data_IF_911759984022
#
_entry.id   IF_911759984022
#
_cell.length_a   1.000
_cell.length_b   1.000
_cell.length_c   1.000
_cell.angle_alpha   90.00
_cell.angle_beta   90.00
_cell.angle_gamma   90.00
#
_symmetry.space_group_name_H-M   'P 1'
#
loop_
_entity.id
_entity.type
_entity.pdbx_description
1 polymer ?
#
# COMPACT_ATOMS: atom_id res chain seq x y z
N UNK A 1 -26.21 7.88 -14.56
CA UNK A 1 -25.51 9.10 -14.98
C UNK A 1 -24.08 8.91 -15.91
N UNK A 2 -23.98 9.34 -16.80
CA UNK A 2 -22.61 9.52 -17.28
C UNK A 2 -21.80 10.39 -17.08
N UNK A 3 -20.36 10.63 -17.66
CA UNK A 3 -19.51 11.86 -17.30
C UNK A 3 -20.51 12.82 -17.70
N UNK A 4 -20.79 13.59 -18.15
CA UNK A 4 -21.29 14.81 -18.72
C UNK A 4 -22.71 14.77 -17.77
N UNK A 5 -23.01 14.08 -16.60
CA UNK A 5 -24.40 14.32 -15.81
C UNK A 5 -25.28 13.98 -16.59
N UNK A 6 -26.12 13.37 -17.65
CA UNK A 6 -26.65 12.53 -18.70
C UNK A 6 -27.59 11.37 -18.29
N UNK A 7 -28.51 10.98 -17.98
CA UNK A 7 -29.64 9.78 -17.83
C UNK A 7 -28.94 8.90 -18.80
N UNK A 8 -28.56 7.93 -18.65
CA UNK A 8 -28.52 6.88 -19.81
C UNK A 8 -29.03 5.49 -19.17
N UNK A 9 -29.32 5.53 -17.89
CA UNK A 9 -30.25 3.95 -17.50
C UNK A 9 -31.16 4.72 -16.16
N UNK A 10 -31.95 3.58 -16.31
CA UNK A 10 -32.67 3.51 -14.71
C UNK A 10 -32.33 2.04 -13.86
N UNK A 11 -32.21 2.25 -12.66
CA UNK A 11 -32.27 0.84 -11.86
C UNK A 11 -33.50 0.64 -11.73
N UNK A 12 -34.24 -0.48 -11.53
CA UNK A 12 -35.77 -0.57 -10.40
C UNK A 12 -35.25 -1.73 -9.91
N UNK A 13 -35.51 -1.60 -8.41
CA UNK A 13 -35.64 -1.87 -6.94
C UNK A 13 -36.53 -2.65 -6.61
N UNK A 14 -37.07 -3.81 -6.42
CA UNK A 14 -38.45 -4.19 -6.09
C UNK A 14 -38.38 -4.22 -4.34
N UNK A 15 -39.63 -3.38 -4.10
CA UNK A 15 -39.85 -3.50 -2.53
C UNK A 15 -39.01 -5.09 -1.50
N UNK A 16 -39.16 -6.13 -2.08
CA UNK A 16 -39.00 -7.49 -1.65
C UNK A 16 -38.43 -8.54 -3.26
N UNK A 17 -37.19 -9.24 -2.25
CA UNK A 17 -36.96 -9.94 -3.54
C UNK A 17 -37.99 -11.13 -3.90
N UNK A 18 -38.40 -11.30 -5.21
CA UNK A 18 -39.24 -12.57 -5.68
C UNK A 18 -38.21 -13.73 -5.36
N UNK A 19 -39.33 -14.90 -5.55
CA UNK A 19 -39.18 -16.22 -5.30
C UNK A 19 -38.14 -16.65 -6.49
N UNK A 20 -38.40 -16.56 -7.50
CA UNK A 20 -37.15 -16.85 -8.28
C UNK A 20 -36.90 -15.23 -9.03
N UNK A 21 -35.33 -15.31 -8.98
CA UNK A 21 -35.14 -14.19 -10.32
C UNK A 21 -34.37 -12.87 -9.42
N UNK A 22 -34.36 -11.82 -9.43
CA UNK A 22 -33.69 -10.91 -9.21
C UNK A 22 -34.73 -9.46 -8.89
N UNK A 23 -34.61 -8.46 -7.58
CA UNK A 23 -34.67 -7.89 -6.95
C UNK A 23 -34.57 -6.73 -8.01
N UNK A 24 -33.42 -6.52 -8.64
CA UNK A 24 -33.34 -5.29 -9.08
C UNK A 24 -32.87 -5.61 -10.50
N UNK A 25 -33.28 -4.78 -11.94
CA UNK A 25 -33.39 -4.88 -13.05
C UNK A 25 -32.99 -3.38 -13.49
N UNK A 26 -31.84 -2.86 -14.73
CA UNK A 26 -32.09 -2.14 -15.53
C UNK A 26 -33.34 -1.97 -16.54
N UNK A 27 -33.55 -0.48 -17.22
CA UNK A 27 -34.09 -0.59 -18.00
C UNK A 27 -33.42 -1.02 -19.13
N UNK A 28 -34.29 -1.71 -19.98
CA UNK A 28 -34.28 -2.46 -21.25
C UNK A 28 -33.73 -1.44 -22.32
N UNK A 29 -32.52 -1.32 -22.87
CA UNK A 29 -31.71 -0.25 -24.04
C UNK A 29 -31.02 0.50 -23.31
N UNK A 30 -31.41 0.76 -21.80
CA UNK A 30 -30.30 1.39 -21.18
C UNK A 30 -28.43 0.75 -21.37
N UNK A 31 -27.65 2.06 -21.20
CA UNK A 31 -26.55 2.03 -20.90
C UNK A 31 -25.94 1.89 -19.83
N UNK A 32 -25.45 0.64 -19.42
CA UNK A 32 -24.72 0.74 -17.94
C UNK A 32 -23.10 0.88 -17.79
N UNK A 33 -22.20 0.47 -18.72
CA UNK A 33 -21.00 0.68 -18.61
C UNK A 33 -20.78 1.92 -18.99
N UNK A 34 -20.13 2.46 -17.79
CA UNK A 34 -19.45 3.58 -16.92
C UNK A 34 -20.22 4.75 -16.70
N UNK A 35 -21.72 4.34 -16.77
CA UNK A 35 -22.73 5.01 -15.39
C UNK A 35 -22.78 4.79 -14.49
N UNK A 36 -22.73 5.69 -13.71
CA UNK A 36 -22.27 5.82 -11.76
C UNK A 36 -23.89 6.67 -11.51
N UNK A 37 -24.28 6.18 -10.46
CA UNK A 37 -25.07 7.26 -9.45
C UNK A 37 -24.38 8.03 -8.55
N UNK A 38 -24.58 9.50 -8.13
CA UNK A 38 -23.90 9.64 -6.96
C UNK A 38 -24.87 10.27 -6.08
N UNK A 39 -23.83 10.14 -4.31
CA UNK A 39 -24.67 10.52 -3.20
C UNK A 39 -23.43 11.37 -3.38
N UNK A 40 -24.18 12.93 -2.84
CA UNK A 40 -23.38 14.25 -2.45
C UNK A 40 -22.87 14.35 -1.28
N UNK A 41 -21.76 14.59 -0.80
CA UNK A 41 -21.15 14.36 0.44
C UNK A 41 -22.11 15.61 1.41
N UNK A 42 -22.38 15.32 2.41
CA UNK A 42 -22.60 16.02 3.55
C UNK A 42 -21.84 17.79 4.07
N UNK A 43 -22.44 18.12 4.55
CA UNK A 43 -21.81 19.53 4.83
C UNK A 43 -20.61 19.16 5.63
N UNK A 44 -19.53 20.33 5.05
CA UNK A 44 -18.37 19.67 5.95
C UNK A 44 -17.50 18.86 5.78
N UNK A 45 -17.73 17.63 4.45
CA UNK A 45 -17.25 16.51 3.96
C UNK A 45 -16.91 16.86 2.65
N UNK A 46 -17.10 17.71 2.06
CA UNK A 46 -16.79 17.72 0.69
C UNK A 46 -15.17 18.25 0.35
N UNK A 47 -14.75 18.04 0.84
CA UNK A 47 -12.91 17.90 0.87
C UNK A 47 -12.22 16.56 1.11
N UNK A 48 -13.57 16.00 1.80
CA UNK A 48 -13.29 14.62 2.09
C UNK A 48 -13.50 13.34 1.06
N UNK A 49 -12.88 12.01 1.38
CA UNK A 49 -12.67 11.01 0.48
C UNK A 49 -13.91 10.81 -0.64
N UNK A 50 -13.71 10.05 -1.66
CA UNK A 50 -14.40 9.61 -2.64
C UNK A 50 -15.00 8.04 -2.25
N UNK A 51 -15.97 7.70 -1.75
CA UNK A 51 -16.48 6.45 -1.65
C UNK A 51 -17.10 5.96 -3.16
N UNK A 52 -16.57 4.58 -3.28
CA UNK A 52 -17.39 3.74 -4.57
C UNK A 52 -17.35 2.52 -4.11
N UNK A 53 -18.89 2.39 -4.61
CA UNK A 53 -19.09 0.90 -4.02
C UNK A 53 -20.14 0.50 -4.94
N UNK A 54 -20.53 -0.90 -4.72
CA UNK A 54 -20.92 -1.71 -6.10
C UNK A 54 -22.59 -1.18 -5.93
N UNK A 55 -23.50 -1.42 -4.80
CA UNK A 55 -24.86 -1.53 -4.62
C UNK A 55 -25.39 -0.01 -3.93
N UNK A 56 -26.36 0.44 -4.63
CA UNK A 56 -26.70 1.41 -4.05
C UNK A 56 -27.48 1.54 -2.11
N UNK A 57 -27.80 0.04 -1.56
CA UNK A 57 -28.02 -0.09 -0.09
C UNK A 57 -26.79 0.28 0.05
N UNK A 58 -25.78 -0.63 -0.11
CA UNK A 58 -24.08 -0.47 0.60
C UNK A 58 -23.59 1.12 0.05
N UNK A 59 -23.38 1.84 -0.78
CA UNK A 59 -23.35 3.13 -0.64
C UNK A 59 -24.03 3.86 0.33
N UNK A 60 -25.80 3.58 0.47
CA UNK A 60 -26.49 4.53 1.39
C UNK A 60 -25.67 4.65 2.82
N UNK A 61 -25.59 3.47 3.34
CA UNK A 61 -24.78 2.77 4.71
C UNK A 61 -23.41 3.39 4.91
N UNK A 62 -23.01 3.47 4.04
CA UNK A 62 -21.59 4.49 3.62
C UNK A 62 -21.69 5.61 4.09
N UNK A 63 -22.66 6.60 3.12
CA UNK A 63 -22.66 7.52 2.97
C UNK A 63 -23.25 8.03 4.55
N UNK A 64 -24.34 7.44 4.98
CA UNK A 64 -25.09 7.98 6.31
C UNK A 64 -23.86 7.84 7.14
N UNK A 65 -22.94 6.68 6.93
CA UNK A 65 -21.94 6.42 8.35
C UNK A 65 -21.10 7.29 8.38
N UNK A 66 -20.28 7.31 6.87
CA UNK A 66 -19.19 8.64 7.18
C UNK A 66 -19.33 10.50 6.35
N UNK A 67 -20.48 10.79 5.74
CA UNK A 67 -21.03 11.64 5.68
C UNK A 67 -20.21 12.02 3.92
N UNK A 68 -19.24 11.05 3.77
CA UNK A 68 -18.68 11.58 2.47
C UNK A 68 -19.49 11.17 1.45
N UNK A 69 -18.80 11.60 0.05
CA UNK A 69 -19.38 11.73 -1.09
C UNK A 69 -19.40 9.95 -1.55
N UNK A 70 -20.28 9.29 -2.19
CA UNK A 70 -20.22 7.66 -2.52
C UNK A 70 -20.65 7.74 -4.15
N UNK A 71 -19.85 7.12 -4.90
CA UNK A 71 -20.69 6.87 -6.22
C UNK A 71 -20.66 4.78 -6.33
N UNK A 72 -22.13 4.73 -6.73
CA UNK A 72 -22.22 3.65 -6.73
C UNK A 72 -22.04 3.32 -8.02
N UNK A 73 -21.79 2.22 -8.18
CA UNK A 73 -21.30 1.10 -9.88
C UNK A 73 -22.21 0.36 -10.37
N UNK A 74 -23.48 0.30 -9.69
CA UNK A 74 -23.99 -0.66 -9.65
C UNK A 74 -23.88 -1.95 -9.88
N UNK A 75 -22.60 -2.54 -10.53
CA UNK A 75 -22.04 -3.92 -10.40
C UNK A 75 -20.78 -3.50 -10.60
N UNK A 76 -20.10 -5.22 -10.10
CA UNK A 76 -18.80 -4.85 -9.59
C UNK A 76 -17.92 -5.12 -11.61
N UNK A 77 -19.00 -5.38 -12.25
CA UNK A 77 -17.48 -5.23 -13.55
C UNK A 77 -17.56 -4.36 -14.11
N UNK A 78 -18.07 -2.73 -13.38
CA UNK A 78 -18.12 -1.29 -13.47
C UNK A 78 -17.78 -0.76 -12.70
N UNK A 79 -16.96 -1.49 -11.76
CA UNK A 79 -16.18 -0.64 -10.44
C UNK A 79 -14.75 0.02 -11.15
N UNK A 80 -14.18 -0.42 -12.30
CA UNK A 80 -13.07 -0.26 -13.00
C UNK A 80 -13.57 1.22 -13.22
N UNK A 81 -14.44 1.13 -14.66
CA UNK A 81 -14.52 2.30 -15.33
C UNK A 81 -15.25 3.79 -14.29
N UNK A 82 -15.79 3.17 -13.11
CA UNK A 82 -16.21 4.99 -12.07
C UNK A 82 -14.80 4.45 -11.86
N UNK A 83 -14.24 3.96 -11.13
CA UNK A 83 -12.66 4.54 -10.43
C UNK A 83 -11.94 5.62 -11.16
N UNK A 84 -11.82 4.72 -12.80
CA UNK A 84 -10.96 5.51 -13.56
C UNK A 84 -11.75 7.16 -14.05
N UNK A 85 -13.20 6.89 -14.07
CA UNK A 85 -13.38 8.41 -14.53
C UNK A 85 -13.39 9.37 -13.01
N UNK A 86 -13.21 8.59 -12.22
CA UNK A 86 -13.56 9.48 -10.53
C UNK A 86 -12.28 9.79 -10.36
N UNK A 87 -11.23 9.06 -11.03
CA UNK A 87 -9.91 9.67 -10.57
C UNK A 87 -9.04 11.22 -11.57
N UNK A 88 -9.78 10.43 -12.84
CA UNK A 88 -9.91 11.93 -14.14
C UNK A 88 -10.31 13.32 -13.29
N UNK A 89 -11.92 12.96 -12.75
CA UNK A 89 -12.54 14.07 -12.39
C UNK A 89 -12.10 14.46 -11.09
N UNK A 90 -11.34 13.87 -10.71
CA UNK A 90 -10.73 14.48 -9.27
C UNK A 90 -9.27 13.70 -8.83
N UNK A 91 -8.86 14.35 -9.29
CA UNK A 91 -7.44 13.90 -9.82
C UNK A 91 -6.27 14.22 -8.07
N UNK A 92 -6.54 14.66 -7.55
CA UNK A 92 -6.32 14.87 -6.05
C UNK A 92 -6.66 14.54 -4.52
N UNK A 93 -8.16 13.75 -5.04
CA UNK A 93 -9.02 13.42 -3.57
C UNK A 93 -8.77 12.08 -3.31
N UNK A 94 -8.79 11.48 -2.00
CA UNK A 94 -8.55 10.21 -2.12
C UNK A 94 -9.92 9.01 -2.65
N UNK A 95 -9.14 8.33 -2.84
CA UNK A 95 -10.04 7.23 -3.36
C UNK A 95 -10.45 6.31 -2.31
N UNK A 96 -11.79 5.61 -2.04
CA UNK A 96 -11.74 4.47 -1.49
C UNK A 96 -12.93 3.60 -1.91
N UNK A 97 -12.41 2.36 -2.43
CA UNK A 97 -13.27 0.90 -3.37
C UNK A 97 -13.52 0.53 -2.04
N UNK A 98 -15.54 0.46 -1.87
CA UNK A 98 -15.75 -0.46 -1.13
C UNK A 98 -16.17 -1.30 -0.90
N UNK A 99 -16.06 -2.65 -0.61
CA UNK A 99 -16.07 -3.93 -1.41
C UNK A 99 -17.01 -4.99 -0.48
N UNK A 100 -17.70 -5.39 -0.81
CA UNK A 100 -18.41 -6.35 -0.40
C UNK A 100 -17.77 -7.62 -0.26
N UNK A 101 -18.36 -8.50 0.76
CA UNK A 101 -17.06 -10.13 0.93
C UNK A 101 -17.84 -10.97 0.90
N UNK A 102 -18.44 -11.28 -0.25
CA UNK A 102 -19.38 -12.56 -0.70
C UNK A 102 -18.04 -14.00 -0.66
N UNK A 103 -18.26 -14.33 0.80
CA UNK A 103 -17.31 -15.56 1.17
C UNK A 103 -17.79 -16.88 0.76
N UNK A 104 -19.33 -16.69 -0.07
CA UNK A 104 -19.67 -17.95 -0.08
C UNK A 104 -19.40 -18.42 -1.22
N UNK A 105 -18.86 -17.46 -2.26
CA UNK A 105 -18.52 -17.63 -4.03
C UNK A 105 -16.91 -17.77 -3.71
N UNK A 106 -16.80 -18.72 -4.95
CA UNK A 106 -15.46 -19.23 -4.77
C UNK A 106 -14.22 -17.72 -5.28
N UNK A 107 -13.50 -17.24 -5.27
CA UNK A 107 -12.50 -16.17 -5.35
C UNK A 107 -13.39 -15.14 -4.90
N UNK A 108 -14.36 -15.04 -4.63
CA UNK A 108 -14.57 -13.60 -3.92
C UNK A 108 -14.93 -12.30 -4.74
N UNK A 109 -15.77 -12.37 -6.22
CA UNK A 109 -15.53 -11.99 -7.34
C UNK A 109 -15.84 -10.32 -7.05
N UNK A 110 -16.79 -9.74 -6.23
CA UNK A 110 -16.76 -8.34 -5.71
C UNK A 110 -15.67 -7.74 -5.21
N UNK A 111 -14.91 -8.38 -4.53
CA UNK A 111 -13.87 -8.27 -3.43
C UNK A 111 -12.34 -7.99 -4.47
N UNK A 112 -12.30 -8.62 -5.43
CA UNK A 112 -11.67 -8.92 -6.62
C UNK A 112 -11.54 -7.91 -7.36
N UNK A 113 -12.45 -7.88 -8.07
CA UNK A 113 -12.87 -6.47 -8.87
C UNK A 113 -12.97 -5.06 -8.17
N UNK A 114 -12.74 -4.87 -7.02
CA UNK A 114 -12.65 -3.61 -5.97
C UNK A 114 -11.53 -3.28 -5.88
N UNK A 115 -10.68 -4.36 -5.71
CA UNK A 115 -9.44 -4.56 -5.33
C UNK A 115 -8.76 -4.01 -7.08
N UNK A 116 -8.91 -4.62 -7.93
CA UNK A 116 -8.61 -4.33 -9.38
C UNK A 116 -8.38 -2.95 -9.51
N UNK A 117 -10.16 -2.53 -9.10
CA UNK A 117 -10.38 -0.60 -9.47
C UNK A 117 -9.84 -0.20 -8.71
N UNK A 118 -9.56 -0.42 -7.04
CA UNK A 118 -8.26 0.63 -6.54
C UNK A 118 -7.09 0.70 -6.90
N UNK A 119 -6.38 -0.41 -7.26
CA UNK A 119 -5.25 -0.49 -8.08
C UNK A 119 -5.24 0.17 -9.45
N UNK A 120 -5.91 0.09 -9.91
CA UNK A 120 -5.78 0.89 -11.53
C UNK A 120 -5.75 2.68 -11.04
N UNK A 121 -6.44 2.74 -9.70
CA UNK A 121 -6.59 4.23 -9.25
C UNK A 121 -5.58 4.44 -8.50
N UNK A 122 -4.97 4.21 -7.76
CA UNK A 122 -3.99 3.94 -6.82
C UNK A 122 -5.01 4.48 -5.68
N UNK A 123 -6.16 4.23 -5.99
CA UNK A 123 -7.24 3.78 -4.43
C UNK A 123 -7.16 2.61 -3.52
N UNK A 124 -7.69 3.45 -2.35
CA UNK A 124 -7.45 2.31 -0.87
C UNK A 124 -8.85 1.52 -0.81
N UNK A 125 -8.90 0.51 -0.35
CA UNK A 125 -9.87 -0.90 -0.48
C UNK A 125 -10.10 -0.80 1.17
N UNK A 126 -11.25 -0.71 1.39
CA UNK A 126 -12.80 -1.08 2.50
C UNK A 126 -12.91 -2.06 2.33
N UNK A 127 -13.20 -3.69 2.74
CA UNK A 127 -13.58 -5.07 2.67
C UNK A 127 -14.42 -5.04 4.07
N UNK A 128 -15.49 -4.99 3.61
CA UNK A 128 -17.14 -5.29 4.16
C UNK A 128 -16.48 -6.69 5.11
N UNK A 129 -16.31 -6.58 6.78
CA UNK A 129 -16.19 -8.00 7.48
C UNK A 129 -17.37 -8.71 7.48
N UNK A 130 -16.81 -10.05 7.07
CA UNK A 130 -17.41 -11.11 6.97
C UNK A 130 -18.37 -11.49 8.76
N UNK A 131 -19.76 -11.58 8.22
CA UNK A 131 -20.70 -11.79 9.57
C UNK A 131 -20.66 -13.03 9.67
N UNK A 132 -19.78 -13.87 10.81
CA UNK A 132 -20.68 -14.97 11.64
C UNK A 132 -20.46 -16.32 10.17
N UNK A 133 -18.75 -15.69 9.96
CA UNK A 133 -18.79 -16.16 8.64
C UNK A 133 -19.74 -16.54 7.06
N UNK A 134 -20.36 -15.75 7.08
CA UNK A 134 -21.39 -15.44 6.29
C UNK A 134 -20.78 -13.96 5.05
N UNK A 135 -21.19 -14.22 4.14
CA UNK A 135 -21.44 -13.04 2.87
C UNK A 135 -21.80 -11.89 3.54
N UNK A 136 -21.33 -10.28 3.36
CA UNK A 136 -21.97 -9.59 4.26
C UNK A 136 -21.60 -8.30 3.20
N UNK A 137 -22.49 -7.13 3.12
CA UNK A 137 -22.25 -6.29 2.32
C UNK A 137 -22.05 -4.78 3.69
N UNK A 138 -22.16 -3.71 3.38
CA UNK A 138 -22.25 -2.45 4.17
C UNK A 138 -23.38 -1.96 4.69
N UNK A 139 -24.42 -2.51 3.89
CA UNK A 139 -25.75 -2.38 4.29
C UNK A 139 -25.95 -3.52 5.42
N UNK A 140 -25.51 -5.05 5.19
CA UNK A 140 -25.92 -5.75 6.08
C UNK A 140 -25.14 -5.08 7.97
N UNK A 141 -23.84 -5.02 7.46
CA UNK A 141 -22.97 -3.96 8.47
C UNK A 141 -23.63 -3.27 9.63
N UNK A 142 -24.50 -2.27 8.19
CA UNK A 142 -25.26 -1.45 9.13
C UNK A 142 -26.22 -1.85 10.05
N UNK A 143 -27.15 -2.56 9.42
CA UNK A 143 -28.25 -3.50 9.86
C UNK A 143 -28.09 -4.20 11.32
N UNK A 144 -26.92 -4.78 10.81
CA UNK A 144 -26.64 -6.03 11.88
C UNK A 144 -26.07 -4.94 13.26
N UNK A 145 -25.51 -4.03 13.03
CA UNK A 145 -24.42 -3.68 14.04
C UNK A 145 -24.62 -2.33 14.21
N UNK A 146 -23.86 -1.62 13.49
CA UNK A 146 -24.08 0.04 13.46
C UNK A 146 -23.61 1.28 12.59
N UNK A 147 -24.25 2.39 12.05
CA UNK A 147 -23.12 3.41 11.26
C UNK A 147 -21.93 3.43 11.65
N UNK A 148 -21.77 3.28 13.47
CA UNK A 148 -20.07 3.46 13.63
C UNK A 148 -19.27 2.35 13.33
N UNK A 149 -19.94 1.34 13.26
CA UNK A 149 -18.94 -0.31 12.74
C UNK A 149 -18.43 0.23 11.39
N UNK A 150 -19.55 0.57 10.55
CA UNK A 150 -19.33 0.64 9.42
C UNK A 150 -18.37 2.08 8.83
N UNK A 151 -18.26 3.44 9.94
CA UNK A 151 -17.38 4.22 9.90
C UNK A 151 -16.04 3.39 10.22
N UNK A 152 -16.30 2.83 11.15
CA UNK A 152 -14.77 2.47 11.69
C UNK A 152 -14.17 1.77 10.42
N UNK A 153 -14.71 1.02 9.48
CA UNK A 153 -13.82 -0.44 8.28
C UNK A 153 -13.28 0.99 7.39
N UNK A 154 -14.24 2.04 7.20
CA UNK A 154 -13.41 3.07 5.96
C UNK A 154 -12.53 4.32 6.56
N UNK A 155 -12.37 4.07 7.60
CA UNK A 155 -11.39 4.93 8.47
C UNK A 155 -10.33 4.67 8.81
N UNK A 156 -10.20 2.71 9.29
CA UNK A 156 -9.26 2.23 9.41
C UNK A 156 -8.20 1.64 7.39
N UNK A 157 -9.60 1.40 6.55
CA UNK A 157 -8.98 1.46 5.43
C UNK A 157 -8.40 2.55 4.64
N UNK A 158 -8.50 4.19 5.05
CA UNK A 158 -7.96 5.03 4.99
C UNK A 158 -6.58 4.90 5.68
N UNK A 159 -6.34 5.17 7.26
CA UNK A 159 -4.92 5.02 7.58
C UNK A 159 -3.97 4.20 6.86
N UNK A 160 -4.49 2.89 5.86
CA UNK A 160 -3.54 2.27 5.52
C UNK A 160 -2.82 3.24 3.94
N UNK A 161 -1.31 2.93 4.41
CA UNK A 161 -0.31 3.67 3.19
C UNK A 161 0.17 2.41 2.61
N UNK A 162 -1.33 2.14 1.52
CA UNK A 162 -0.75 1.01 0.25
C UNK A 162 -1.06 1.63 -0.63
N UNK A 163 -1.80 2.50 -1.08
CA UNK A 163 -2.42 2.76 -2.63
C UNK A 163 -1.15 3.10 -3.42
N UNK A 164 -0.82 1.88 -3.98
CA UNK A 164 0.34 2.08 -5.35
C UNK A 164 -0.97 1.84 -6.68
N UNK A 165 -0.63 2.55 -7.32
CA UNK A 165 -1.71 2.32 -9.16
C UNK A 165 -0.77 1.39 -9.62
N UNK A 166 -1.31 0.45 -10.32
CA UNK A 166 -1.30 -0.42 -11.17
C UNK A 166 -1.04 -0.14 -12.54
N UNK A 167 -0.09 -0.82 -13.12
CA UNK A 167 -0.21 -0.59 -14.42
C UNK A 167 -0.98 -1.00 -15.21
N UNK A 168 -1.19 -0.62 -16.58
CA UNK A 168 -2.42 -1.79 -17.52
C UNK A 168 -2.32 -2.83 -17.77
N UNK A 169 -2.92 -3.66 -17.53
CA UNK A 169 -2.91 -4.91 -17.77
C UNK A 169 -2.24 -5.67 -16.21
N UNK A 170 -1.50 -5.26 -15.41
CA UNK A 170 -1.55 -5.79 -14.34
C UNK A 170 -1.98 -5.29 -12.80
N UNK A 171 -2.19 -6.40 -12.60
CA UNK A 171 -2.82 -7.19 -10.62
C UNK A 171 -1.68 -7.66 -9.92
N UNK A 172 -2.02 -7.39 -8.49
CA UNK A 172 -2.15 -8.16 -7.22
C UNK A 172 -2.77 -8.64 -6.66
N UNK A 173 -2.98 -9.93 -6.31
CA UNK A 173 -3.59 -10.73 -5.24
C UNK A 173 -2.98 -10.53 -3.95
N UNK A 174 -3.32 -9.74 -2.65
CA UNK A 174 -2.54 -10.10 -1.67
C UNK A 174 -2.01 -11.19 -1.23
N UNK A 175 -3.62 -11.85 -0.73
CA UNK A 175 -3.85 -12.94 0.22
C UNK A 175 -4.48 -14.48 -0.48
N UNK A 176 -4.12 -15.31 0.33
CA UNK A 176 -5.02 -16.88 -0.38
C UNK A 176 -4.17 -17.50 -1.40
N UNK A 177 -4.95 -18.57 -1.78
CA UNK A 177 -4.41 -19.98 -2.48
C UNK A 177 -3.83 -19.28 -3.84
N UNK A 178 -4.41 -18.02 -4.19
CA UNK A 178 -3.96 -17.33 -5.24
C UNK A 178 -2.97 -16.25 -5.85
N UNK A 179 -2.26 -15.77 -4.01
CA UNK A 179 -1.72 -14.61 -3.43
C UNK A 179 -0.83 -14.86 -4.84
N UNK A 180 -0.30 -13.47 -5.56
CA UNK A 180 1.17 -13.20 -6.96
C UNK A 180 0.85 -11.82 -7.25
N UNK A 181 1.87 -11.63 -7.66
CA UNK A 181 1.74 -10.77 -9.08
C UNK A 181 1.53 -11.44 -10.37
N UNK A 182 0.38 -10.45 -10.76
CA UNK A 182 -0.02 -11.20 -12.29
C UNK A 182 0.20 -10.23 -13.66
N UNK A 183 0.34 -10.58 -14.49
CA UNK A 183 -0.44 -9.97 -15.29
C UNK A 183 -1.31 -10.51 -16.72
N UNK A 184 -1.85 -10.05 -17.04
CA UNK A 184 -3.57 -10.10 -17.96
C UNK A 184 -2.90 -9.73 -19.61
N UNK A 185 -2.87 -10.67 -20.47
CA UNK A 185 -2.41 -11.23 -21.73
C UNK A 185 -4.05 -11.56 -22.30
N UNK A 186 -3.96 -10.29 -23.57
CA UNK A 186 -5.51 -10.56 -24.32
C UNK A 186 -4.45 -11.47 -25.21
N UNK A 187 -5.16 -12.76 -25.84
CA UNK A 187 -4.94 -13.65 -26.51
C UNK A 187 -5.64 -13.41 -27.84
N UNK A 188 -4.64 -13.41 -29.10
CA UNK A 188 -5.09 -13.60 -30.37
C UNK A 188 -6.55 -13.71 -31.05
N UNK A 189 -7.50 -14.19 -30.08
CA UNK A 189 -8.58 -15.23 -30.23
C UNK A 189 -9.33 -14.02 -29.27
N UNK A 190 -9.47 -13.23 -28.83
CA UNK A 190 -9.93 -12.12 -27.61
C UNK A 190 -9.92 -12.43 -26.41
N UNK A 191 -9.94 -14.04 -26.02
CA UNK A 191 -9.67 -14.25 -24.55
C UNK A 191 -8.56 -13.72 -23.71
N UNK A 192 -8.71 -13.73 -22.37
CA UNK A 192 -7.56 -12.84 -21.85
C UNK A 192 -6.99 -14.07 -20.35
N UNK A 193 -5.87 -14.65 -20.72
CA UNK A 193 -4.86 -15.69 -19.83
C UNK A 193 -4.18 -14.42 -18.87
N UNK A 194 -4.82 -14.97 -17.91
CA UNK A 194 -3.66 -14.84 -16.56
C UNK A 194 -2.24 -14.90 -16.59
N UNK A 195 -1.47 -14.09 -15.96
CA UNK A 195 0.08 -14.88 -15.98
C UNK A 195 0.73 -14.65 -15.07
N UNK A 196 0.94 -15.46 -13.70
CA UNK A 196 1.51 -15.14 -12.65
C UNK A 196 3.31 -14.72 -12.57
N UNK A 197 3.50 -13.62 -12.81
CA UNK A 197 5.08 -13.31 -12.60
C UNK A 197 5.80 -13.85 -11.14
N UNK A 198 5.15 -14.21 -10.10
CA UNK A 198 5.44 -14.57 -8.68
C UNK A 198 4.59 -14.35 -7.59
N UNK A 199 5.41 -14.04 -6.51
CA UNK A 199 4.61 -14.20 -5.15
C UNK A 199 4.30 -12.67 -5.11
N UNK A 200 3.53 -12.16 -4.11
CA UNK A 200 2.87 -10.81 -4.00
C UNK A 200 4.54 -9.58 -3.94
N UNK A 201 4.44 -8.69 -4.90
CA UNK A 201 5.39 -7.50 -4.85
C UNK A 201 4.97 -6.62 -4.53
N UNK A 202 4.77 -6.08 -3.40
CA UNK A 202 4.23 -4.57 -3.01
C UNK A 202 5.43 -3.32 -3.55
N UNK A 203 4.98 -2.06 -4.32
CA UNK A 203 5.63 -1.25 -4.68
C UNK A 203 5.01 -0.14 -3.79
N UNK A 204 5.82 0.17 -2.22
CA UNK A 204 5.82 1.36 -1.77
C UNK A 204 5.45 2.69 -1.62
N UNK A 205 6.46 2.44 -2.87
CA UNK A 205 7.21 4.21 -3.13
C UNK A 205 7.89 4.42 -4.10
N UNK A 206 8.20 5.77 -4.71
CA UNK A 206 9.40 5.76 -5.56
C UNK A 206 10.23 6.61 -4.58
N UNK A 207 11.64 5.72 -4.81
CA UNK A 207 12.96 6.66 -4.23
C UNK A 207 13.18 7.46 -5.19
N UNK A 208 13.82 8.23 -4.32
CA UNK A 208 15.25 9.30 -5.00
C UNK A 208 15.95 9.65 -3.52
N UNK A 209 17.25 9.92 -4.39
CA UNK A 209 18.51 10.69 -3.77
C UNK A 209 18.27 12.03 -3.24
N UNK A 210 18.55 12.93 -2.30
CA UNK A 210 18.24 14.04 -1.70
C UNK A 210 18.28 15.24 -3.07
N UNK A 211 19.25 14.73 -3.89
CA UNK A 211 19.34 16.21 -4.68
C UNK A 211 18.47 16.10 -6.12
N UNK A 212 17.57 14.98 -5.85
CA UNK A 212 16.40 14.58 -6.77
C UNK A 212 16.46 13.67 -8.22
N UNK A 213 17.93 13.27 -7.47
CA UNK A 213 18.37 12.16 -8.69
C UNK A 213 18.58 10.58 -8.16
N UNK A 214 19.27 9.77 -8.92
CA UNK A 214 18.98 7.94 -8.32
C UNK A 214 17.82 7.70 -7.93
N UNK A 215 16.96 7.62 -8.68
CA UNK A 215 15.23 7.18 -8.46
C UNK A 215 15.50 5.46 -8.70
N UNK A 216 14.10 5.50 -7.51
CA UNK A 216 14.04 4.05 -7.60
C UNK A 216 12.75 3.76 -7.21
N UNK A 217 12.74 2.32 -6.57
CA UNK A 217 11.34 1.73 -6.05
C UNK A 217 11.29 1.25 -5.00
N UNK A 218 10.71 1.47 -3.76
CA UNK A 218 10.58 0.99 -2.84
C UNK A 218 10.09 -0.72 -3.07
N UNK A 219 10.70 -1.83 -3.25
CA UNK A 219 9.78 -2.83 -2.87
C UNK A 219 9.61 -3.83 -1.59
N UNK A 220 8.60 -4.40 -1.60
CA UNK A 220 8.32 -5.18 -0.04
C UNK A 220 7.82 -6.58 -0.47
N UNK A 221 8.17 -7.67 0.24
CA UNK A 221 7.69 -9.00 0.12
C UNK A 221 8.13 -9.71 0.86
N UNK A 222 7.40 -10.72 1.54
CA UNK A 222 7.17 -11.80 2.18
C UNK A 222 7.99 -12.88 1.67
N UNK A 223 8.94 -13.52 1.98
CA UNK A 223 9.78 -15.20 1.85
C UNK A 223 9.24 -16.29 2.33
N UNK A 224 9.31 -17.27 1.99
CA UNK A 224 8.86 -18.68 2.25
C UNK A 224 8.32 -18.72 3.19
N UNK A 225 9.71 -18.34 4.65
CA UNK A 225 9.40 -18.70 6.15
C UNK A 225 8.69 -17.38 6.45
N UNK A 226 7.84 -16.79 6.07
CA UNK A 226 7.23 -15.76 6.28
C UNK A 226 7.92 -14.31 6.98
N UNK A 227 9.24 -14.14 6.70
CA UNK A 227 9.84 -12.83 6.67
C UNK A 227 9.75 -11.88 5.91
N UNK A 228 9.66 -10.80 6.78
CA UNK A 228 9.30 -9.36 5.94
C UNK A 228 11.11 -8.59 5.28
N UNK A 229 10.57 -8.53 4.03
CA UNK A 229 11.69 -8.19 3.23
C UNK A 229 11.12 -6.75 2.97
N UNK A 230 12.07 -5.79 2.79
CA UNK A 230 12.70 -4.64 1.91
C UNK A 230 13.37 -3.89 1.31
N UNK A 231 13.15 -3.24 -0.19
CA UNK A 231 14.07 -2.77 -0.76
C UNK A 231 14.50 -1.95 -1.91
N UNK A 232 15.10 -1.03 -1.79
CA UNK A 232 14.96 0.50 -2.03
C UNK A 232 15.77 0.07 -3.65
N UNK A 233 15.17 -0.24 -4.84
CA UNK A 233 16.00 -1.10 -5.74
C UNK A 233 15.94 0.28 -6.68
N UNK A 234 17.19 0.70 -7.14
CA UNK A 234 17.81 1.70 -8.30
C UNK A 234 16.90 1.25 -9.59
N UNK A 235 16.14 2.08 -10.40
CA UNK A 235 15.79 2.07 -11.50
C UNK A 235 16.16 1.76 -12.48
N UNK A 236 17.80 2.35 -12.65
CA UNK A 236 18.78 1.97 -13.47
C UNK A 236 19.48 0.11 -13.65
N UNK A 237 19.05 -0.55 -12.29
CA UNK A 237 19.52 -1.53 -12.36
C UNK A 237 18.20 -2.31 -13.57
N UNK A 238 17.42 -1.81 -14.00
CA UNK A 238 16.61 -2.73 -15.01
C UNK A 238 16.87 -2.65 -16.43
N UNK A 239 17.65 -1.43 -16.82
CA UNK A 239 18.57 -0.83 -17.73
C UNK A 239 19.48 -1.13 -17.98
N UNK A 240 20.35 -1.78 -17.28
CA UNK A 240 22.13 -2.39 -17.27
C UNK A 240 21.80 -4.06 -17.75
N UNK A 241 22.74 -4.20 -18.59
CA UNK A 241 23.13 -5.68 -18.39
C UNK A 241 23.55 -6.53 -17.59
N UNK A 242 22.70 -7.51 -17.29
CA UNK A 242 22.75 -8.43 -16.65
C UNK A 242 21.25 -8.43 -15.61
N UNK A 243 21.31 -9.69 -14.98
CA UNK A 243 20.20 -10.12 -14.08
C UNK A 243 20.33 -9.75 -13.05
N UNK A 244 21.13 -8.92 -12.28
CA UNK A 244 21.37 -8.30 -10.84
C UNK A 244 20.28 -8.39 -10.16
N UNK A 245 19.48 -7.75 -10.49
CA UNK A 245 18.00 -6.79 -9.66
C UNK A 245 16.78 -8.52 -9.52
N UNK A 246 17.28 -8.48 -10.30
CA UNK A 246 16.45 -10.45 -10.24
C UNK A 246 16.96 -11.94 -9.22
N UNK A 247 18.43 -11.47 -9.49
CA UNK A 247 19.20 -12.17 -8.06
C UNK A 247 18.82 -11.92 -7.13
N UNK A 248 18.82 -10.61 -6.80
CA UNK A 248 18.62 -9.70 -5.50
C UNK A 248 17.28 -10.21 -4.60
N UNK A 249 16.34 -10.19 -5.59
CA UNK A 249 15.08 -10.71 -4.87
C UNK A 249 15.09 -12.27 -4.38
N UNK A 250 15.55 -12.73 -5.62
CA UNK A 250 15.52 -14.73 -5.45
C UNK A 250 16.58 -14.40 -4.64
N UNK A 251 17.52 -13.91 -3.95
CA UNK A 251 18.69 -14.37 -2.53
C UNK A 251 17.52 -13.60 -1.72
N UNK A 252 16.36 -12.94 -1.85
CA UNK A 252 15.79 -12.43 -0.46
C UNK A 252 14.24 -13.59 -0.67
N UNK A 253 14.35 -14.37 -1.33
CA UNK A 253 13.09 -15.63 -0.91
C UNK A 253 12.00 -15.30 -1.75
N UNK A 254 12.54 -14.11 -2.73
CA UNK A 254 11.10 -13.18 -3.38
C UNK A 254 11.35 -14.74 -5.24
N UNK A 255 10.92 -15.98 -5.24
CA UNK A 255 10.84 -16.91 -5.91
C UNK A 255 10.00 -16.70 -7.67
N UNK A 256 10.00 -15.31 -8.05
CA UNK A 256 9.48 -15.70 -9.21
C UNK A 256 9.51 -16.33 -10.16
N UNK A 257 8.64 -16.72 -11.15
CA UNK A 257 8.84 -17.19 -12.47
C UNK A 257 10.01 -16.69 -13.74
N UNK A 258 11.03 -16.99 -14.05
CA UNK A 258 11.91 -17.00 -14.85
C UNK A 258 11.85 -16.54 -15.95
N UNK A 259 11.20 -17.45 -17.07
CA UNK A 259 10.10 -17.32 -18.05
C UNK A 259 9.26 -15.52 -18.38
N UNK A 260 8.98 -15.44 -17.30
CA UNK A 260 8.31 -14.25 -17.12
C UNK A 260 9.19 -13.01 -16.51
N UNK A 261 10.03 -13.18 -16.33
CA UNK A 261 11.37 -11.86 -16.17
C UNK A 261 10.85 -10.48 -16.95
N UNK A 262 10.45 -10.63 -18.56
CA UNK A 262 10.79 -9.65 -18.48
C UNK A 262 9.10 -9.20 -18.84
N UNK A 263 8.58 -9.35 -18.32
CA UNK A 263 7.35 -8.76 -17.99
C UNK A 263 6.91 -8.48 -16.64
N UNK A 264 8.24 -8.70 -15.40
CA UNK A 264 8.11 -7.84 -14.61
C UNK A 264 8.81 -6.78 -14.79
N UNK A 265 10.19 -6.72 -15.38
CA UNK A 265 10.78 -5.57 -15.99
C UNK A 265 10.06 -4.35 -16.51
N UNK A 266 8.80 -5.24 -17.02
CA UNK A 266 8.02 -4.08 -17.94
C UNK A 266 7.48 -3.18 -16.44
N UNK A 267 6.74 -4.80 -15.64
CA UNK A 267 6.45 -4.07 -14.60
C UNK A 267 6.54 -2.94 -13.72
N UNK A 268 7.94 -2.84 -13.54
CA UNK A 268 8.88 -2.39 -12.27
C UNK A 268 8.97 -0.87 -13.05
N UNK A 269 9.53 -0.89 -14.40
CA UNK A 269 9.25 -0.02 -15.07
C UNK A 269 8.34 1.02 -15.45
N UNK A 270 7.13 0.74 -15.27
CA UNK A 270 6.04 1.24 -15.50
C UNK A 270 5.26 1.35 -14.64
N UNK A 271 5.05 1.28 -12.87
CA UNK A 271 4.58 1.49 -11.98
C UNK A 271 4.98 2.78 -11.43
N UNK A 272 4.08 3.31 -10.91
CA UNK A 272 4.19 4.90 -10.53
C UNK A 272 3.38 5.25 -9.51
N UNK A 273 4.05 4.69 -8.10
CA UNK A 273 3.63 4.94 -7.13
C UNK A 273 3.39 6.53 -6.37
N UNK A 274 2.39 6.77 -5.72
CA UNK A 274 2.04 8.16 -5.72
C UNK A 274 3.20 9.15 -4.56
N UNK A 275 3.52 7.90 -3.20
CA UNK A 275 4.19 8.06 -2.41
C UNK A 275 6.10 8.24 -2.87
N UNK A 276 6.20 9.17 -2.23
CA UNK A 276 7.94 10.01 -2.48
C UNK A 276 8.50 9.78 -0.93
N UNK A 277 9.85 8.84 -1.14
CA UNK A 277 10.52 8.27 -0.01
C UNK A 277 11.84 8.88 -1.03
N UNK A 278 12.78 9.69 0.23
CA UNK A 278 13.93 9.55 0.12
C UNK A 278 15.00 8.73 0.39
N UNK A 279 15.72 8.30 -0.73
CA UNK A 279 17.03 7.73 -0.21
C UNK A 279 18.11 8.07 0.42
N UNK A 280 18.66 8.02 1.26
CA UNK A 280 20.32 7.86 1.47
C UNK A 280 21.25 6.64 1.49
N UNK A 281 22.73 6.89 1.20
CA UNK A 281 23.34 6.01 0.79
C UNK A 281 24.32 5.78 1.92
N UNK A 282 24.52 6.47 3.73
CA UNK A 282 24.84 6.31 4.59
C UNK A 282 24.11 6.70 5.29
N UNK A 283 24.35 5.31 6.53
CA UNK A 283 23.85 5.98 8.10
C UNK A 283 24.30 7.45 8.53
N UNK A 284 24.00 7.88 9.56
CA UNK A 284 23.75 9.01 10.10
C UNK A 284 23.13 9.99 10.22
N UNK A 285 23.32 11.23 10.23
CA UNK A 285 22.49 12.03 10.48
C UNK A 285 22.64 12.84 8.37
N UNK A 286 21.00 12.97 8.29
CA UNK A 286 20.71 13.54 7.31
C UNK A 286 19.98 14.34 7.46
N UNK A 287 20.01 15.91 7.24
CA UNK A 287 19.55 17.31 7.92
C UNK A 287 18.76 16.99 9.02
N UNK A 288 17.56 16.55 9.25
CA UNK A 288 16.94 16.80 10.69
C UNK A 288 16.43 15.29 11.41
N UNK A 289 16.93 14.24 10.30
CA UNK A 289 17.19 12.94 10.85
C UNK A 289 17.78 12.14 11.08
N UNK A 290 18.47 11.16 11.80
CA UNK A 290 19.10 10.41 11.80
C UNK A 290 19.27 8.68 11.19
N UNK A 291 19.69 8.43 10.10
CA UNK A 291 19.01 7.06 9.53
C UNK A 291 20.25 5.71 10.28
N UNK A 292 19.84 4.63 10.60
CA UNK A 292 19.84 3.58 10.62
C UNK A 292 19.46 2.45 9.68
N UNK A 293 20.05 1.55 9.48
CA UNK A 293 19.79 0.32 8.42
C UNK A 293 18.25 0.03 8.29
N UNK A 294 17.71 -0.03 9.39
CA UNK A 294 16.29 -0.86 10.12
C UNK A 294 15.47 0.28 10.51
N UNK A 295 16.24 1.34 10.46
CA UNK A 295 15.37 2.55 11.34
C UNK A 295 15.85 3.96 11.29
N UNK A 296 14.74 5.07 11.53
CA UNK A 296 14.55 6.23 11.43
C UNK A 296 14.52 7.10 12.52
N UNK A 297 15.05 7.78 12.91
CA UNK A 297 14.66 8.79 13.83
C UNK A 297 15.18 10.42 13.42
N UNK A 298 13.84 11.10 14.03
CA UNK A 298 13.69 12.12 13.82
C UNK A 298 12.26 12.39 12.73
N UNK A 299 11.46 13.48 12.23
CA UNK A 299 10.74 13.89 11.82
C UNK A 299 10.93 14.75 10.19
N UNK A 300 10.48 14.28 9.26
CA UNK A 300 10.70 14.72 8.34
C UNK A 300 9.09 14.88 7.46
N UNK A 301 9.47 15.57 6.44
CA UNK A 301 8.00 15.98 5.31
C UNK A 301 7.90 14.20 4.22
N UNK A 302 8.89 13.73 4.29
CA UNK A 302 9.01 12.84 3.47
C UNK A 302 9.75 11.32 4.10
N UNK A 303 8.92 10.55 3.88
CA UNK A 303 9.93 8.97 4.45
C UNK A 303 11.14 9.02 4.16
N UNK A 304 12.10 8.90 4.74
CA UNK A 304 13.88 8.57 4.71
C UNK A 304 14.39 6.46 4.93
N UNK A 305 14.42 6.65 4.04
CA UNK A 305 15.40 5.04 4.06
C UNK A 305 16.74 4.77 3.29
N UNK A 306 17.44 3.78 4.08
CA UNK A 306 18.94 3.68 3.90
C UNK A 306 18.80 2.84 2.23
N UNK A 307 19.82 3.62 1.33
CA UNK A 307 19.79 2.29 -0.08
C UNK A 307 20.60 1.68 0.69
N UNK A 308 20.96 0.38 0.50
CA UNK A 308 21.43 -0.42 0.87
C UNK A 308 21.98 -1.84 -0.46
N UNK A 309 22.90 -1.81 -0.86
CA UNK A 309 23.25 -2.55 -1.68
C UNK A 309 23.56 -4.10 -1.47
N UNK A 310 23.71 -3.96 -0.02
CA UNK A 310 23.64 -5.30 0.84
C UNK A 310 22.55 -5.66 2.33
N UNK A 311 22.13 -6.64 1.51
CA UNK A 311 21.21 -7.42 3.15
C UNK A 311 21.98 -7.92 3.95
N UNK A 312 21.62 -7.02 5.06
CA UNK A 312 22.51 -7.12 6.29
C UNK A 312 23.86 -5.98 6.71
N UNK A 313 22.86 -5.10 7.08
CA UNK A 313 23.81 -4.09 7.68
C UNK A 313 24.79 -4.55 8.84
N UNK A 314 25.81 -3.75 8.91
CA UNK A 314 26.98 -4.36 9.80
C UNK A 314 26.43 -4.03 11.29
N UNK A 315 25.08 -3.79 11.66
CA UNK A 315 24.67 -3.23 12.67
C UNK A 315 23.78 -4.32 13.29
N UNK A 316 23.51 -4.60 14.23
CA UNK A 316 23.05 -5.07 15.04
C UNK A 316 22.52 -4.84 16.25
N UNK A 317 21.03 -5.62 17.00
CA UNK A 317 20.89 -5.25 17.98
C UNK A 317 20.77 -6.31 18.86
N UNK A 318 21.25 -6.12 20.03
CA UNK A 318 21.18 -7.57 20.94
C UNK A 318 21.22 -7.18 22.59
N UNK A 319 20.40 -7.80 22.99
CA UNK A 319 20.46 -7.67 24.85
C UNK A 319 19.39 -6.96 25.17
N UNK A 320 19.03 -6.23 26.28
CA UNK A 320 18.15 -5.57 26.91
C UNK A 320 18.56 -3.90 27.52
N UNK A 321 17.34 -3.11 27.42
CA UNK A 321 17.97 -1.67 28.42
C UNK A 321 18.19 -2.10 29.58
N UNK A 322 17.77 -3.00 30.32
CA UNK A 322 18.41 -3.75 31.59
C UNK A 322 19.60 -3.85 31.53
N UNK A 323 19.66 -5.04 31.10
CA UNK A 323 21.41 -5.57 30.71
C UNK A 323 22.12 -4.39 30.62
N UNK A 324 21.79 -3.22 29.94
CA UNK A 324 22.50 -2.05 29.41
C UNK A 324 23.08 -1.82 30.64
N UNK A 325 21.88 -1.06 31.14
CA UNK A 325 21.90 -0.38 32.74
C UNK A 325 22.74 -1.00 33.66
N UNK A 326 22.91 -2.16 33.86
CA UNK A 326 23.42 -3.08 34.64
C UNK A 326 25.33 -2.55 34.05
N UNK A 327 25.72 -2.66 33.22
CA UNK A 327 26.49 -2.59 32.22
C UNK A 327 27.00 -1.30 32.71
N UNK A 328 26.28 -0.10 32.54
CA UNK A 328 26.48 1.32 33.12
C UNK A 328 26.83 1.54 34.41
N UNK A 329 26.37 0.73 35.33
CA UNK A 329 26.17 0.83 36.67
C UNK A 329 27.96 0.10 36.78
N UNK A 330 28.38 -0.06 36.68
CA UNK A 330 29.47 -0.72 36.71
C UNK A 330 30.53 0.78 36.22
N UNK A 331 30.71 1.20 35.58
CA UNK A 331 31.14 2.39 35.15
C UNK A 331 30.92 3.69 36.36
N UNK A 332 29.79 3.50 37.36
CA UNK A 332 29.71 4.00 38.78
C UNK A 332 31.05 4.34 39.49
N UNK A 333 31.61 5.58 39.51
CA UNK A 333 32.66 5.83 40.66
C UNK A 333 33.90 5.35 39.44
N UNK A 334 34.18 5.22 38.37
CA UNK A 334 34.94 4.63 37.81
C UNK A 334 35.45 5.45 36.42
N UNK A 335 35.73 7.12 36.57
CA UNK A 335 35.57 8.39 35.93
C UNK A 335 36.49 8.03 34.48
N UNK A 336 37.33 7.01 34.42
CA UNK A 336 37.83 6.72 33.23
C UNK A 336 37.23 5.89 32.00
N UNK A 337 36.23 4.85 32.52
CA UNK A 337 35.21 4.17 32.36
C UNK A 337 34.09 4.85 31.68
N UNK A 338 33.42 5.68 33.14
CA UNK A 338 32.57 6.61 31.91
C UNK A 338 32.82 7.56 31.27
N UNK A 339 33.79 8.13 31.28
CA UNK A 339 34.15 9.15 30.08
C UNK A 339 34.38 8.12 28.96
N UNK A 340 34.77 6.75 28.81
CA UNK A 340 34.72 6.07 27.30
C UNK A 340 33.54 6.25 27.26
N UNK A 341 32.66 5.53 27.78
CA UNK A 341 31.06 5.32 27.36
C UNK A 341 30.46 6.39 26.81
N UNK A 342 30.43 7.78 27.25
CA UNK A 342 30.13 8.72 26.78
C UNK A 342 30.67 8.98 25.61
N UNK A 343 31.59 9.00 25.53
CA UNK A 343 32.36 9.24 23.91
C UNK A 343 32.16 8.47 23.01
N UNK A 344 31.81 7.03 23.29
CA UNK A 344 30.84 6.10 22.34
C UNK A 344 29.89 6.59 22.17
N UNK A 345 28.74 7.39 23.12
CA UNK A 345 27.53 8.05 22.20
C UNK A 345 27.56 9.32 21.93
N UNK A 346 28.91 9.80 22.16
CA UNK A 346 29.75 11.42 21.50
C UNK A 346 28.54 11.45 20.21
N UNK A 347 29.24 10.51 19.16
CA UNK A 347 29.26 10.54 18.02
C UNK A 347 27.81 11.11 16.95
N UNK A 348 26.64 10.79 17.59
CA UNK A 348 25.41 10.88 17.19
C UNK A 348 24.89 12.25 17.41
N UNK A 349 25.66 12.66 18.80
CA UNK A 349 25.05 14.29 19.25
C UNK A 349 26.59 15.17 18.46
N UNK A 350 27.58 14.91 17.70
CA UNK A 350 28.38 16.34 17.27
C UNK A 350 27.46 17.05 16.23
N UNK A 351 27.05 16.38 15.36
CA UNK A 351 26.56 17.00 14.45
C UNK A 351 25.23 18.24 14.50
N UNK A 352 24.17 17.55 15.67
CA UNK A 352 23.02 18.39 16.39
C UNK A 352 23.91 19.62 17.03
N UNK A 353 24.50 19.13 17.86
CA UNK A 353 25.35 20.55 18.75
C UNK A 353 26.27 21.16 17.88
N UNK A 354 26.66 21.39 16.71
CA UNK A 354 27.75 22.34 15.79
C UNK A 354 29.28 21.85 15.77
N UNK A 355 29.31 20.52 16.32
CA UNK A 355 30.59 19.68 16.95
C UNK A 355 31.39 19.67 16.11
N UNK A 356 32.52 19.51 16.01
CA UNK A 356 33.54 18.67 14.79
C UNK A 356 34.12 17.39 15.48
N UNK A 357 34.14 15.98 14.74
CA UNK A 357 34.26 14.91 14.93
C UNK A 357 35.80 14.70 15.95
N UNK A 358 35.91 14.24 16.70
CA UNK A 358 37.36 14.02 17.72
C UNK A 358 37.60 12.83 17.74
N UNK A 359 38.84 11.97 18.84
CA UNK A 359 39.46 11.20 19.46
C UNK A 359 40.31 11.65 20.24
N UNK A 360 39.87 10.36 21.00
CA UNK A 360 40.63 10.17 22.26
C UNK A 360 41.73 9.34 22.71
N UNK A 361 42.85 9.28 23.07
CA UNK A 361 43.77 8.28 23.34
C UNK A 361 43.94 7.95 25.06
N UNK A 362 43.44 6.93 25.51
CA UNK A 362 43.93 6.83 26.83
C UNK A 362 45.99 5.79 27.01
N UNK A 363 46.47 6.54 27.14
CA UNK A 363 47.67 6.15 28.13
C UNK A 363 47.81 5.89 29.17
N UNK A 364 48.61 4.70 29.30
CA UNK A 364 48.62 4.10 30.84
C UNK A 364 50.19 3.10 31.00
N UNK A 365 50.71 3.14 31.82
CA UNK A 365 51.95 1.80 32.09
C UNK A 365 51.41 0.62 31.92
N UNK A 366 51.63 -0.55 30.93
CA UNK A 366 51.40 -1.71 31.36
C UNK A 366 52.35 -1.78 32.78
N UNK A 367 51.53 -2.64 33.72
CA UNK A 367 51.82 -3.10 34.86
C UNK A 367 52.11 -4.74 34.27
#
# INVERSE_FOLDING_TARGET
LNQSGRIQSLQFILPEKPAEGTDKFFLRGGRTGGGFFSLSAGDGKKDGPLLIAEGYATATSLHLATGYACLVAFNAGNLKAVAVMARERYAKREIILCADNDTETQGNPGKEAASRAAQAVGGKLAVCPAHEGRAADFNDLHRLRSLETVRAVVEEARKRDDACPMPEGFFLVKEGGRAGLYKLETRSDGDSQEIRLGPPLLVKGMTRGADGNEWGLMLEWIDPDGNRHAWAMPVEMLFRQGNDWYSILASGGWFGNPSTRSKLAVFLSTVRPLRRIRCVLRTGWHESVYVLPDTVYGVTEEDTVLQSSQHGGLYRTSGTMEGWREIAELCVGNSRLGFALCAAFAGPLLRPAGLEGGGFSFEGGSS
#
